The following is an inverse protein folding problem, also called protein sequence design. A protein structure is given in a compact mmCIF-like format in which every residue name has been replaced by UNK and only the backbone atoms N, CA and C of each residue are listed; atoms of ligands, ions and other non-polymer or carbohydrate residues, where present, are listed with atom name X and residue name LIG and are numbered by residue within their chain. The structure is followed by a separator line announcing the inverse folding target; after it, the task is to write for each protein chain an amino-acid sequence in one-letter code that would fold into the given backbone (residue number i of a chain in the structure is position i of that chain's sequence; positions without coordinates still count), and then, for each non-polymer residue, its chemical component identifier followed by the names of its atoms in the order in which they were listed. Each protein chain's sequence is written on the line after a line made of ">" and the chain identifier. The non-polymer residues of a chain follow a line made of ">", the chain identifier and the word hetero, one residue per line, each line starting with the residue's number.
data_IF_702823936424
#
_entry.id   IF_702823936424
#
_cell.length_a   1.000
_cell.length_b   1.000
_cell.length_c   1.000
_cell.angle_alpha   90.00
_cell.angle_beta   90.00
_cell.angle_gamma   90.00
#
_symmetry.space_group_name_H-M   'P 1'
#
loop_
_entity.id
_entity.type
_entity.pdbx_description
1 polymer ?
#
# COMPACT_ATOMS: atom_id res chain seq x y z
N UNK A 1 -13.33 -3.06 13.14
CA UNK A 1 -13.00 -1.89 11.82
C UNK A 1 -13.57 -1.42 10.51
N UNK A 2 -13.95 -0.09 10.36
CA UNK A 2 -15.00 0.65 9.71
C UNK A 2 -14.12 0.60 8.06
N UNK A 3 -15.41 -0.23 7.65
CA UNK A 3 -14.16 -0.06 5.71
C UNK A 3 -15.53 1.50 4.81
N UNK A 4 -15.16 2.16 4.55
CA UNK A 4 -16.11 2.78 3.55
C UNK A 4 -14.96 2.96 1.99
N UNK A 5 -16.20 2.94 1.27
CA UNK A 5 -15.61 2.91 -0.40
C UNK A 5 -15.46 4.25 -0.99
N UNK A 6 -14.33 3.79 -2.02
CA UNK A 6 -13.62 5.12 -2.56
C UNK A 6 -13.13 4.68 -3.72
N UNK A 7 -13.74 5.39 -4.66
CA UNK A 7 -13.58 5.27 -5.87
C UNK A 7 -12.21 6.19 -6.56
N UNK A 8 -11.03 5.50 -6.46
CA UNK A 8 -9.62 5.80 -7.08
C UNK A 8 -9.34 6.04 -8.76
N UNK A 9 -8.57 7.32 -8.63
CA UNK A 9 -8.26 7.45 -10.43
C UNK A 9 -7.06 6.28 -10.15
N UNK A 10 -6.45 6.16 -11.55
CA UNK A 10 -4.93 5.41 -11.76
C UNK A 10 -3.85 7.00 -11.30
N UNK A 11 -3.04 5.97 -10.77
CA UNK A 11 -1.89 6.71 -10.00
C UNK A 11 -0.47 6.42 -10.66
N UNK A 12 0.24 7.46 -11.08
CA UNK A 12 1.73 6.87 -11.82
C UNK A 12 2.56 7.49 -10.55
N UNK A 13 3.59 6.77 -10.49
CA UNK A 13 4.12 6.66 -9.23
C UNK A 13 5.44 6.11 -9.47
N UNK A 14 6.68 5.69 -9.17
CA UNK A 14 8.06 5.51 -9.25
C UNK A 14 8.45 4.82 -7.58
N UNK A 15 8.86 3.50 -8.12
CA UNK A 15 8.78 2.78 -6.54
C UNK A 15 10.51 1.77 -6.56
N UNK A 16 10.70 2.00 -5.44
CA UNK A 16 11.80 1.08 -4.76
C UNK A 16 11.26 -0.20 -4.18
N UNK A 17 11.84 -0.94 -4.85
CA UNK A 17 11.77 -2.39 -4.29
C UNK A 17 12.94 -3.07 -3.61
N UNK A 18 11.91 -3.90 -2.01
CA UNK A 18 12.86 -4.12 -0.86
C UNK A 18 12.08 -5.70 -1.22
N UNK A 19 13.48 -6.81 -1.16
CA UNK A 19 13.05 -8.41 -0.95
C UNK A 19 13.84 -8.92 -0.15
N UNK A 20 13.25 -9.41 0.86
CA UNK A 20 13.43 -10.31 1.89
C UNK A 20 12.29 -10.27 2.88
N UNK A 21 12.79 -10.62 4.00
CA UNK A 21 11.25 -10.67 5.33
C UNK A 21 10.50 -9.66 5.42
N UNK A 22 9.08 -9.80 5.50
CA UNK A 22 8.28 -8.54 5.78
C UNK A 22 8.13 -8.38 7.21
N UNK A 23 8.06 -7.45 8.03
CA UNK A 23 8.31 -6.81 9.38
C UNK A 23 9.44 -5.79 9.86
N UNK A 24 9.91 -5.47 10.61
CA UNK A 24 10.73 -4.32 10.92
C UNK A 24 11.18 -4.24 10.08
N UNK A 25 12.46 -4.98 9.00
CA UNK A 25 13.30 -4.81 7.59
C UNK A 25 12.39 -3.55 6.93
N UNK A 26 10.47 -3.82 6.51
CA UNK A 26 10.35 -3.22 5.94
C UNK A 26 9.89 -1.36 6.38
N UNK A 27 9.93 -1.20 8.03
CA UNK A 27 10.32 -0.03 8.72
C UNK A 27 11.81 0.91 7.87
N UNK A 28 12.89 -0.19 8.69
CA UNK A 28 14.19 0.22 8.64
C UNK A 28 14.03 0.69 6.40
N UNK A 29 13.64 0.15 5.84
CA UNK A 29 13.78 0.33 4.56
C UNK A 29 12.94 1.78 4.23
N UNK A 30 12.15 1.87 4.58
CA UNK A 30 11.31 3.38 4.36
C UNK A 30 12.51 4.41 4.65
N UNK A 31 12.92 4.03 6.20
CA UNK A 31 13.65 4.99 6.99
C UNK A 31 14.90 5.13 6.07
N UNK A 32 15.51 4.43 5.98
CA UNK A 32 17.24 4.54 5.72
C UNK A 32 17.32 4.04 4.00
N UNK A 33 16.38 4.20 3.17
CA UNK A 33 16.46 3.85 1.34
C UNK A 33 15.54 4.96 0.77
N UNK A 34 14.68 4.76 1.49
CA UNK A 34 12.80 5.23 0.98
C UNK A 34 12.80 7.05 0.74
N UNK A 35 12.90 7.28 2.35
CA UNK A 35 12.79 8.48 2.54
C UNK A 35 14.30 9.43 2.11
N UNK A 36 15.34 9.33 2.39
CA UNK A 36 16.42 9.48 1.72
C UNK A 36 16.18 9.97 0.61
N UNK A 37 16.18 8.86 -0.62
CA UNK A 37 15.47 8.74 -2.11
C UNK A 37 14.44 9.95 -1.90
N UNK A 38 13.38 10.04 -1.37
CA UNK A 38 12.27 11.33 -2.00
C UNK A 38 13.38 12.45 -1.65
N UNK A 39 13.77 12.64 -0.61
CA UNK A 39 14.26 14.22 -0.50
C UNK A 39 15.50 14.71 -1.92
N UNK A 40 15.91 13.20 -1.78
CA UNK A 40 17.20 13.64 -3.08
C UNK A 40 16.67 13.96 -4.18
N UNK A 41 15.31 13.83 -4.25
CA UNK A 41 14.43 13.95 -5.75
C UNK A 41 12.88 15.27 -5.47
N UNK A 42 13.22 15.59 -4.27
CA UNK A 42 12.09 16.80 -3.90
C UNK A 42 11.20 16.27 -4.13
N UNK A 43 10.73 15.16 -4.07
CA UNK A 43 9.39 14.57 -4.02
C UNK A 43 8.75 14.54 -2.36
N UNK A 44 7.64 15.57 -2.36
CA UNK A 44 6.61 16.05 -0.89
C UNK A 44 5.70 15.39 -1.61
N UNK A 45 4.95 14.19 -2.20
CA UNK A 45 3.85 13.23 -2.08
C UNK A 45 3.15 12.32 -1.42
N UNK A 46 2.28 12.24 -2.09
CA UNK A 46 1.59 11.01 -1.15
C UNK A 46 2.60 9.64 -1.66
N UNK A 47 2.86 8.73 -0.71
CA UNK A 47 3.27 7.54 -1.06
C UNK A 47 2.64 6.21 -0.91
N UNK A 48 2.92 4.86 -0.80
CA UNK A 48 2.12 3.87 -1.19
C UNK A 48 3.07 2.71 -0.93
N UNK A 49 2.99 1.69 -0.22
CA UNK A 49 3.05 0.42 0.07
C UNK A 49 2.46 -0.66 -0.34
N UNK A 50 3.23 -1.47 -0.79
CA UNK A 50 2.50 -2.58 -1.86
C UNK A 50 3.25 -3.85 -1.29
N UNK A 51 2.83 -4.65 -0.80
CA UNK A 51 3.42 -6.37 -0.71
C UNK A 51 3.40 -7.10 -2.06
N UNK A 52 4.05 -7.28 -2.77
CA UNK A 52 4.23 -7.83 -4.07
C UNK A 52 3.67 -9.64 -3.75
N UNK A 53 4.46 -10.17 -2.66
CA UNK A 53 4.14 -11.56 -2.33
C UNK A 53 3.46 -12.04 -1.29
N UNK A 54 3.08 -12.90 -1.17
CA UNK A 54 1.91 -13.61 0.00
C UNK A 54 3.15 -13.87 1.06
N UNK A 55 3.12 -13.72 2.17
CA UNK A 55 4.14 -14.07 3.13
C UNK A 55 3.51 -16.12 3.55
N UNK A 56 2.35 -16.18 3.08
CA UNK A 56 1.89 -17.87 3.34
C UNK A 56 2.26 -18.79 2.42
N UNK A 57 2.97 -18.25 1.14
CA UNK A 57 3.07 -18.45 -0.30
C UNK A 57 4.26 -18.86 -0.76
N UNK A 58 5.18 -17.63 0.10
CA UNK A 58 6.39 -17.65 -0.53
C UNK A 58 7.81 -17.57 0.32
N UNK A 59 8.93 -18.27 0.54
CA UNK A 59 9.71 -18.29 1.06
C UNK A 59 10.22 -16.61 1.63
N UNK A 60 10.61 -16.47 2.56
CA UNK A 60 10.64 -15.06 3.42
C UNK A 60 11.70 -13.72 3.01
N UNK A 61 13.15 -15.25 2.41
CA UNK A 61 14.09 -13.90 1.64
C UNK A 61 13.43 -13.69 0.33
N UNK A 62 12.58 -14.30 -0.40
CA UNK A 62 11.68 -13.68 -1.47
C UNK A 62 10.96 -12.83 -1.28
N UNK A 63 10.32 -12.40 -0.64
CA UNK A 63 9.30 -12.01 -0.27
C UNK A 63 9.70 -10.73 -1.22
N UNK A 64 8.53 -10.01 -1.59
CA UNK A 64 8.84 -8.48 -2.24
C UNK A 64 7.91 -7.11 -1.75
N UNK A 65 8.25 -6.27 -1.27
CA UNK A 65 7.52 -5.06 -0.92
C UNK A 65 8.21 -3.81 -1.54
N UNK A 66 6.93 -3.06 -2.11
CA UNK A 66 8.00 -1.96 -2.94
C UNK A 66 7.12 -0.50 -2.09
N UNK A 67 7.70 0.16 -2.14
CA UNK A 67 7.44 1.70 -1.53
C UNK A 67 7.73 3.07 -2.87
N UNK A 68 6.58 3.42 -3.17
CA UNK A 68 6.34 4.08 -4.34
C UNK A 68 5.32 5.75 -3.74
N UNK A 69 5.85 6.67 -4.83
CA UNK A 69 5.63 7.68 -4.14
C UNK A 69 5.35 8.13 -6.10
N UNK A 70 4.22 9.38 -5.53
CA UNK A 70 3.15 9.54 -7.07
C UNK A 70 3.94 10.40 -7.44
N UNK A 71 4.61 10.50 -8.99
CA UNK A 71 5.74 11.14 -9.82
C UNK A 71 4.56 11.75 -11.29
N UNK A 72 5.05 13.06 -11.63
CA UNK A 72 4.51 13.55 -12.85
C UNK A 72 4.88 12.35 -14.05
N UNK A 73 4.09 12.22 -15.15
CA UNK A 73 4.77 11.71 -16.69
C UNK A 73 5.94 12.29 -16.99
N UNK A 74 6.68 13.25 -17.02
CA UNK A 74 7.87 13.51 -17.36
C UNK A 74 8.93 13.19 -15.84
N UNK A 75 8.71 12.78 -14.96
CA UNK A 75 10.01 12.70 -14.02
C UNK A 75 10.53 11.79 -14.45
N UNK A 76 11.98 12.32 -14.32
CA UNK A 76 13.53 11.60 -14.16
C UNK A 76 14.16 11.81 -12.95
N UNK A 77 14.60 10.87 -12.24
CA UNK A 77 14.90 10.95 -11.06
C UNK A 77 16.40 10.05 -10.78
N UNK A 78 16.98 10.09 -9.55
CA UNK A 78 18.39 9.19 -9.41
C UNK A 78 17.82 8.07 -8.88
N UNK A 79 18.79 7.51 -8.76
CA UNK A 79 18.94 5.88 -8.31
C UNK A 79 18.41 4.95 -9.13
N UNK A 80 18.23 4.12 -8.03
CA UNK A 80 17.68 2.64 -8.76
C UNK A 80 16.08 2.89 -8.31
N UNK A 81 15.47 2.62 -9.29
CA UNK A 81 13.80 2.69 -8.86
C UNK A 81 13.28 2.28 -10.90
N UNK A 82 11.92 1.96 -10.55
CA UNK A 82 10.81 2.14 -11.47
C UNK A 82 9.74 2.59 -11.46
N UNK A 83 9.48 2.97 -12.68
CA UNK A 83 7.73 3.22 -13.10
C UNK A 83 7.22 2.03 -13.16
N UNK A 84 5.45 2.83 -12.46
CA UNK A 84 4.63 1.65 -12.45
C UNK A 84 3.22 2.80 -12.28
N UNK A 85 2.05 1.79 -12.35
CA UNK A 85 0.55 2.63 -12.20
C UNK A 85 0.29 1.96 -10.66
N UNK A 86 -0.62 2.43 -9.85
CA UNK A 86 -1.68 1.78 -9.05
C UNK A 86 -2.78 1.92 -9.32
N UNK A 87 -3.32 1.01 -9.72
CA UNK A 87 -4.55 0.93 -10.96
C UNK A 87 -5.59 1.57 -10.06
N UNK A 88 -6.70 2.31 -10.98
CA UNK A 88 -7.65 3.02 -10.51
C UNK A 88 -8.84 2.28 -9.80
N UNK A 89 -9.80 2.23 -10.42
CA UNK A 89 -11.37 2.13 -9.71
C UNK A 89 -11.60 1.81 -7.92
N UNK A 90 -12.64 1.06 -7.83
CA UNK A 90 -13.35 1.04 -6.54
C UNK A 90 -12.29 0.22 -5.46
N UNK A 91 -12.34 0.92 -4.28
CA UNK A 91 -11.63 0.25 -2.92
C UNK A 91 -12.22 0.13 -2.27
N UNK A 92 -12.23 -0.75 -1.07
CA UNK A 92 -12.71 -0.74 0.32
C UNK A 92 -11.32 -0.27 1.59
N UNK A 93 -11.79 0.84 2.32
CA UNK A 93 -10.42 1.52 2.88
C UNK A 93 -10.80 1.82 4.15
N UNK A 94 -9.71 0.97 4.79
CA UNK A 94 -9.51 0.96 6.64
C UNK A 94 -8.79 2.11 6.83
N UNK A 95 -9.28 3.14 7.41
CA UNK A 95 -7.78 4.09 8.10
C UNK A 95 -7.47 2.97 9.59
N UNK A 96 -5.87 3.14 9.44
CA UNK A 96 -5.16 2.41 10.49
C UNK A 96 -4.44 3.87 11.15
N UNK A 97 -4.27 3.66 12.43
CA UNK A 97 -3.36 4.30 13.12
C UNK A 97 -2.54 3.40 14.41
N UNK A 98 -1.38 3.22 14.30
CA UNK A 98 -0.61 2.68 15.36
C UNK A 98 0.82 2.75 14.56
N UNK A 99 1.36 1.79 15.31
CA UNK A 99 3.00 1.42 14.66
C UNK A 99 3.35 0.82 13.84
N UNK A 100 4.41 0.36 13.29
CA UNK A 100 4.75 -0.53 12.42
C UNK A 100 4.43 -1.90 12.47
N UNK A 101 4.77 -2.26 14.02
CA UNK A 101 4.64 -3.50 14.67
C UNK A 101 2.93 -4.21 14.30
N UNK A 102 1.98 -3.04 14.36
CA UNK A 102 0.82 -3.65 14.41
C UNK A 102 0.19 -2.85 13.26
N UNK A 103 0.91 -3.08 12.17
CA UNK A 103 -0.03 -2.92 10.66
C UNK A 103 -0.26 -4.02 10.25
N UNK A 104 0.68 -5.07 10.68
CA UNK A 104 0.63 -6.30 10.04
C UNK A 104 -0.84 -6.98 10.96
N UNK A 105 -0.88 -6.80 11.76
CA UNK A 105 -2.49 -7.41 12.47
C UNK A 105 -3.37 -6.40 11.92
N UNK A 106 -3.35 -5.17 11.83
CA UNK A 106 -4.59 -4.55 10.71
C UNK A 106 -4.82 -5.40 9.79
N UNK A 107 -3.97 -5.57 9.00
CA UNK A 107 -4.16 -6.13 7.85
C UNK A 107 -5.05 -7.51 7.96
N UNK A 108 -4.64 -8.30 8.84
CA UNK A 108 -4.90 -9.17 8.84
C UNK A 108 -6.72 -9.00 9.02
N UNK A 109 -6.91 -8.72 10.43
CA UNK A 109 -8.15 -8.10 10.30
C UNK A 109 -9.14 -7.10 9.63
N UNK A 110 -8.72 -6.26 8.89
CA UNK A 110 -9.15 -6.05 7.37
C UNK A 110 -9.66 -6.90 6.75
N UNK A 111 -8.84 -8.31 6.22
CA UNK A 111 -8.70 -9.26 5.27
C UNK A 111 -9.65 -10.23 5.32
N UNK A 112 -9.22 -10.37 7.10
CA UNK A 112 -9.75 -12.12 7.74
C UNK A 112 -11.41 -11.44 8.22
N UNK A 113 -11.45 -10.60 8.62
CA UNK A 113 -12.71 -10.02 9.68
C UNK A 113 -13.34 -8.94 9.04
N UNK A 114 -13.16 -7.60 8.44
CA UNK A 114 -13.95 -6.42 7.97
C UNK A 114 -14.33 -6.76 6.73
N UNK A 115 -13.26 -7.48 5.52
CA UNK A 115 -14.07 -7.86 4.17
C UNK A 115 -15.29 -8.43 4.29
N UNK A 116 -14.84 -9.92 4.89
CA UNK A 116 -16.24 -10.93 4.62
C UNK A 116 -16.72 -10.23 5.59
N UNK A 117 -17.30 -9.63 6.60
CA UNK A 117 -18.28 -8.78 7.12
C UNK A 117 -18.91 -7.97 6.15
N UNK A 118 -18.54 -7.05 5.14
CA UNK A 118 -18.75 -6.05 4.43
C UNK A 118 -19.80 -6.49 3.49
N UNK A 119 -19.39 -8.06 2.74
CA UNK A 119 -19.94 -8.23 1.70
C UNK A 119 -19.08 -8.29 0.35
N UNK A 120 -18.75 -7.33 0.48
CA UNK A 120 -17.49 -7.22 -0.55
C UNK A 120 -16.43 -7.97 -1.21
N UNK A 121 -16.29 -8.53 -2.73
CA UNK A 121 -15.82 -9.27 -3.24
C UNK A 121 -14.50 -8.60 -3.54
N UNK A 122 -13.23 -9.24 -2.96
CA UNK A 122 -12.16 -8.61 -3.39
C UNK A 122 -11.64 -8.58 -5.37
N UNK A 123 -10.94 -7.88 -5.71
CA UNK A 123 -10.85 -7.56 -7.24
C UNK A 123 -9.66 -8.38 -6.89
N UNK A 124 -9.43 -9.63 -7.54
CA UNK A 124 -7.74 -10.00 -7.48
C UNK A 124 -6.90 -9.81 -8.35
N UNK A 125 -7.73 -9.26 -9.34
CA UNK A 125 -6.72 -8.26 -10.60
C UNK A 125 -5.93 -7.49 -9.85
N UNK A 126 -6.07 -6.61 -9.27
CA UNK A 126 -5.70 -5.75 -8.74
C UNK A 126 -4.76 -5.87 -7.38
N UNK A 127 -3.78 -5.29 -6.49
CA UNK A 127 -3.38 -5.50 -5.36
C UNK A 127 -3.64 -4.40 -4.45
N UNK A 128 -3.56 -4.59 -3.29
CA UNK A 128 -4.27 -4.20 -2.03
C UNK A 128 -2.57 -3.23 -1.99
N UNK A 129 -2.73 -1.91 -1.42
CA UNK A 129 -1.87 -1.16 -0.93
C UNK A 129 -2.27 -0.08 0.19
N UNK A 130 -0.76 0.34 1.22
CA UNK A 130 -1.11 1.58 1.97
C UNK A 130 -0.88 2.83 1.18
N UNK A 131 -1.50 3.30 1.44
CA UNK A 131 -1.79 5.12 1.33
C UNK A 131 -1.48 6.02 2.28
N UNK A 132 -0.06 6.49 2.16
CA UNK A 132 0.22 7.50 3.25
C UNK A 132 0.08 8.83 2.71
N UNK A 133 -0.45 10.36 3.01
CA UNK A 133 -0.71 10.88 2.91
C UNK A 133 0.60 11.62 2.66
N UNK A 134 0.47 12.92 1.62
CA UNK A 134 1.66 14.01 1.40
C UNK A 134 2.05 14.53 2.94
N UNK A 135 1.27 14.41 4.03
CA UNK A 135 1.48 15.32 5.35
C UNK A 135 1.82 13.95 6.06
N UNK A 136 2.13 13.02 5.71
CA UNK A 136 2.55 11.67 6.40
C UNK A 136 4.02 12.00 7.75
N UNK A 137 3.42 11.69 8.92
CA UNK A 137 4.73 11.58 9.70
C UNK A 137 4.20 11.00 11.09
N UNK A 138 5.67 10.39 11.41
CA UNK A 138 5.33 9.35 12.40
C UNK A 138 6.34 9.97 13.69
N UNK A 139 5.58 9.89 14.94
CA UNK A 139 5.43 10.11 15.92
C UNK A 139 6.93 9.73 16.48
N UNK A 140 8.31 10.32 16.71
CA UNK A 140 9.18 10.18 17.01
C UNK A 140 9.49 8.79 18.30
N UNK A 141 8.44 9.83 19.06
CA UNK A 141 9.11 9.24 20.24
C UNK A 141 8.28 7.39 21.18
N UNK A 142 6.75 7.73 20.11
CA UNK A 142 5.90 6.81 20.46
C UNK A 142 6.03 5.75 18.89
N UNK A 143 6.28 6.16 17.23
CA UNK A 143 6.15 5.73 16.46
C UNK A 143 5.24 5.26 15.71
N UNK A 144 4.05 6.25 16.17
CA UNK A 144 2.81 6.01 15.83
C UNK A 144 3.06 6.66 14.58
N UNK A 145 2.06 6.54 13.82
CA UNK A 145 1.58 6.82 12.18
C UNK A 145 -0.21 6.47 12.45
N UNK A 146 -0.18 7.14 10.90
CA UNK A 146 -1.33 7.10 10.16
C UNK A 146 -1.17 6.83 8.43
N UNK A 147 -2.09 5.70 8.42
CA UNK A 147 -2.15 5.86 6.84
C UNK A 147 -3.44 4.75 6.27
N UNK A 148 -3.98 4.85 5.41
CA UNK A 148 -5.08 3.91 4.90
C UNK A 148 -4.66 2.38 4.28
N UNK A 149 -5.56 1.57 4.25
CA UNK A 149 -5.25 0.89 3.86
C UNK A 149 -6.26 -0.01 2.96
N UNK A 150 -6.23 0.16 1.76
CA UNK A 150 -6.65 0.24 0.41
C UNK A 150 -7.17 -1.51 0.21
N UNK A 151 -7.89 -1.81 -0.35
CA UNK A 151 -8.21 -3.11 -0.72
C UNK A 151 -9.21 -3.03 -1.84
N UNK A 152 -8.49 -3.35 -3.20
CA UNK A 152 -9.82 -3.11 -4.56
C UNK A 152 -10.48 -4.25 -4.52
N UNK A 153 -11.84 -3.86 -4.41
CA UNK A 153 -13.05 -4.59 -4.42
C UNK A 153 -14.13 -4.75 -5.71
N UNK A 154 -14.67 -5.43 -6.22
CA UNK A 154 -15.31 -5.64 -7.35
C UNK A 154 -16.36 -4.58 -7.58
N UNK A 155 -16.82 -4.15 -8.92
CA UNK A 155 -18.09 -2.78 -8.76
C UNK A 155 -19.04 -3.66 -8.71
N UNK A 156 -19.97 -2.78 -8.33
CA UNK A 156 -21.37 -3.49 -8.40
C UNK A 156 -21.87 -3.89 -9.43
N UNK A 157 -21.41 -3.44 -10.24
CA UNK A 157 -21.95 -3.51 -11.93
C UNK A 157 -21.26 -5.47 -12.26
N UNK A 158 -19.92 -5.42 -11.83
CA UNK A 158 -19.05 -6.66 -11.39
C UNK A 158 -19.70 -8.24 -10.82
N UNK A 159 -20.22 -7.23 -9.27
CA UNK A 159 -21.09 -7.93 -7.92
C UNK A 159 -22.28 -8.68 -9.06
N UNK A 160 -22.84 -7.90 -9.54
CA UNK A 160 -24.13 -7.87 -9.81
C UNK A 160 -24.15 -9.20 -11.11
N UNK A 161 -23.42 -9.22 -12.22
CA UNK A 161 -22.59 -10.51 -12.91
C UNK A 161 -23.24 -11.85 -12.55
N UNK A 162 -24.27 -12.41 -13.33
CA UNK A 162 -24.21 -13.81 -12.89
C UNK A 162 -23.13 -14.64 -13.31
N UNK A 163 -22.85 -15.43 -12.35
CA UNK A 163 -21.12 -16.20 -13.30
C UNK A 163 -22.35 -17.23 -13.84
N UNK A 164 -21.79 -17.57 -15.15
CA UNK A 164 -22.48 -18.58 -15.60
C UNK A 164 -22.30 -20.17 -15.44
#
# INVERSE_FOLDING_TARGET
>A
MELKTVDRQPVRVACLRYTGPFGPAIGEFWRDNVHPWLAANQLNVATYGLALDDPSSAPAEKLRYDACAEVKVDFHGSGLYHLAIVPGGKYAVATFKGTAAEIGTAWGEVMGQALPASGHTVDTTRMPFEHYAKDFKEDPETGVFACELCVPIASDEQAASPTA
#
